data_IF_148144211383
#
_entry.id   IF_148144211383
#
_cell.length_a   1.000
_cell.length_b   1.000
_cell.length_c   1.000
_cell.angle_alpha   90.00
_cell.angle_beta   90.00
_cell.angle_gamma   90.00
#
_symmetry.space_group_name_H-M   'P 1'
#
loop_
_entity.id
_entity.type
_entity.pdbx_description
1 polymer ?
#
# COMPACT_ATOMS: atom_id res chain seq x y z
N UNK A 1 -36.95 -11.62 -5.36
CA UNK A 1 -35.08 -11.49 -5.51
C UNK A 1 -34.39 -11.68 -7.00
N UNK A 2 -34.32 -10.62 -8.06
CA UNK A 2 -34.13 -10.48 -9.00
C UNK A 2 -32.80 -11.52 -9.02
N UNK A 3 -32.84 -12.95 -10.22
CA UNK A 3 -31.53 -13.31 -10.44
C UNK A 3 -30.75 -12.84 -10.96
N UNK A 4 -30.15 -11.90 -10.71
CA UNK A 4 -29.32 -11.52 -12.09
C UNK A 4 -27.75 -12.61 -12.39
N UNK A 5 -27.97 -13.09 -13.63
CA UNK A 5 -26.86 -13.80 -14.51
C UNK A 5 -25.52 -13.35 -14.46
N UNK A 6 -24.60 -13.95 -13.31
CA UNK A 6 -23.49 -14.01 -13.19
C UNK A 6 -22.74 -12.55 -14.83
N UNK A 7 -23.09 -13.32 -15.76
CA UNK A 7 -23.02 -12.25 -16.99
C UNK A 7 -23.75 -10.26 -16.87
N UNK A 8 -24.65 -10.31 -16.27
CA UNK A 8 -25.38 -9.08 -16.12
C UNK A 8 -24.55 -8.66 -15.46
N UNK A 9 -23.57 -9.14 -14.10
CA UNK A 9 -22.64 -8.74 -13.22
C UNK A 9 -21.31 -7.73 -13.99
N UNK A 10 -21.04 -8.98 -14.74
CA UNK A 10 -20.13 -8.93 -15.52
C UNK A 10 -20.08 -7.31 -16.48
N UNK A 11 -20.98 -7.37 -17.06
CA UNK A 11 -20.97 -6.36 -18.17
C UNK A 11 -21.46 -5.04 -17.53
N UNK A 12 -22.24 -5.15 -16.25
CA UNK A 12 -22.50 -3.92 -15.33
C UNK A 12 -20.64 -3.25 -14.54
N UNK A 13 -20.00 -4.12 -14.37
CA UNK A 13 -18.34 -3.83 -14.16
C UNK A 13 -18.29 -3.21 -15.27
N UNK A 14 -17.99 -3.89 -16.41
CA UNK A 14 -17.71 -3.25 -17.75
C UNK A 14 -17.46 -1.51 -18.20
N UNK A 15 -19.05 -1.72 -18.13
CA UNK A 15 -19.79 -0.39 -17.93
C UNK A 15 -19.03 0.42 -17.23
N UNK A 16 -19.35 0.26 -15.88
CA UNK A 16 -18.57 1.39 -14.89
C UNK A 16 -17.33 1.59 -15.42
N UNK A 17 -16.04 0.73 -15.65
CA UNK A 17 -14.81 1.28 -15.44
C UNK A 17 -14.76 2.15 -16.87
N UNK A 18 -15.74 2.15 -17.93
CA UNK A 18 -15.76 3.24 -19.51
C UNK A 18 -16.24 4.01 -18.98
N UNK A 19 -17.10 4.37 -17.90
CA UNK A 19 -17.59 5.69 -17.74
C UNK A 19 -16.43 6.18 -16.37
N UNK A 20 -15.74 5.50 -15.68
CA UNK A 20 -14.79 5.78 -14.45
C UNK A 20 -13.47 6.36 -15.84
N UNK A 21 -13.34 6.09 -16.43
CA UNK A 21 -12.18 5.99 -17.56
C UNK A 21 -12.96 7.63 -18.60
N UNK A 22 -13.84 7.40 -19.27
CA UNK A 22 -14.83 9.00 -19.54
C UNK A 22 -14.69 10.32 -18.94
N UNK A 23 -14.67 9.84 -17.00
CA UNK A 23 -15.19 10.95 -16.62
C UNK A 23 -13.79 11.74 -15.61
N UNK A 24 -12.64 10.59 -15.91
CA UNK A 24 -11.18 10.83 -15.36
C UNK A 24 -10.42 10.97 -16.62
N UNK A 25 -11.05 10.78 -17.72
CA UNK A 25 -9.90 11.52 -18.83
C UNK A 25 -9.45 13.26 -19.09
N UNK A 26 -8.61 13.55 -18.27
CA UNK A 26 -7.85 14.81 -18.87
C UNK A 26 -7.47 15.22 -20.19
N UNK A 27 -8.51 16.17 -20.45
CA UNK A 27 -8.24 17.18 -21.81
C UNK A 27 -7.02 16.88 -21.84
N UNK A 28 -6.25 16.09 -23.35
CA UNK A 28 -4.72 16.08 -23.09
C UNK A 28 -4.65 17.07 -24.05
N UNK A 29 -3.83 18.24 -23.26
CA UNK A 29 -3.83 19.77 -24.21
C UNK A 29 -2.72 19.55 -25.31
N UNK A 30 -3.59 18.75 -26.29
CA UNK A 30 -3.05 19.31 -27.76
C UNK A 30 -3.14 20.92 -28.43
N UNK A 31 -1.80 20.85 -27.48
CA UNK A 31 -1.26 22.41 -28.23
C UNK A 31 0.34 21.87 -28.72
N UNK A 32 0.51 21.43 -29.61
CA UNK A 32 1.73 21.58 -30.32
C UNK A 32 1.38 22.31 -32.09
N UNK A 33 0.93 23.29 -31.75
CA UNK A 33 0.33 24.72 -33.03
C UNK A 33 1.96 25.92 -33.02
N UNK A 34 3.06 25.44 -33.61
CA UNK A 34 4.17 26.50 -33.80
C UNK A 34 3.46 27.51 -34.81
N UNK A 35 3.31 28.64 -34.14
CA UNK A 35 2.78 30.12 -34.89
C UNK A 35 4.05 30.47 -35.72
N UNK A 36 3.94 30.34 -37.30
CA UNK A 36 4.67 31.14 -38.23
C UNK A 36 4.83 32.94 -37.76
N UNK A 37 6.03 33.09 -37.60
CA UNK A 37 6.18 34.90 -37.42
C UNK A 37 5.31 35.31 -38.67
N UNK A 38 4.53 36.56 -38.14
CA UNK A 38 3.91 37.50 -38.99
C UNK A 38 3.63 39.05 -38.23
N UNK A 39 4.26 39.55 -38.96
CA UNK A 39 3.91 40.91 -38.23
C UNK A 39 3.25 41.98 -38.02
N UNK A 40 2.60 42.52 -37.28
CA UNK A 40 1.56 44.44 -37.22
C UNK A 40 0.80 44.67 -36.19
N UNK A 41 1.09 45.23 -35.16
CA UNK A 41 0.41 46.11 -34.67
C UNK A 41 -1.02 46.22 -34.08
N UNK A 42 -1.39 48.09 -33.32
CA UNK A 42 -1.35 47.94 -32.25
C UNK A 42 -2.83 47.74 -31.26
N UNK A 43 -3.34 47.84 -29.92
CA UNK A 43 -4.39 48.37 -29.28
C UNK A 43 -5.95 48.17 -29.91
N UNK A 44 -6.88 48.83 -28.38
CA UNK A 44 -7.05 49.06 -27.15
C UNK A 44 -8.00 47.91 -26.04
N UNK A 45 -7.87 48.51 -25.27
CA UNK A 45 -9.18 48.30 -24.30
C UNK A 45 -10.28 47.44 -24.40
N UNK A 46 -10.50 45.99 -23.09
CA UNK A 46 -11.45 47.14 -22.40
C UNK A 46 -11.97 45.60 -20.93
N UNK A 47 -12.14 46.24 -20.18
CA UNK A 47 -13.02 46.07 -18.99
C UNK A 47 -13.25 44.51 -18.74
N UNK A 48 -13.16 43.56 -17.87
CA UNK A 48 -14.45 43.66 -16.51
C UNK A 48 -13.80 43.04 -15.51
N UNK A 49 -13.63 43.43 -14.45
CA UNK A 49 -13.69 42.48 -13.07
C UNK A 49 -15.06 41.94 -12.79
N UNK A 50 -14.30 40.46 -12.02
CA UNK A 50 -15.54 39.90 -11.45
C UNK A 50 -14.26 39.24 -10.61
N UNK A 51 -15.41 39.38 -9.14
CA UNK A 51 -14.84 39.14 -8.17
C UNK A 51 -15.69 38.00 -7.41
N UNK A 52 -15.49 37.07 -6.77
CA UNK A 52 -16.19 36.60 -5.62
C UNK A 52 -15.73 34.97 -5.12
N UNK A 53 -14.89 35.66 -3.53
CA UNK A 53 -15.54 35.40 -2.24
C UNK A 53 -16.65 34.63 -1.86
N UNK A 54 -16.45 33.40 -1.50
CA UNK A 54 -17.18 32.55 -0.91
C UNK A 54 -16.28 31.71 0.04
N UNK A 55 -16.74 32.41 1.74
CA UNK A 55 -15.80 32.24 2.53
C UNK A 55 -17.47 31.15 3.07
N UNK A 56 -17.06 30.16 3.21
CA UNK A 56 -18.42 28.94 3.83
C UNK A 56 -17.27 28.81 5.27
N UNK A 57 -17.96 29.11 6.25
CA UNK A 57 -17.40 28.98 7.22
C UNK A 57 -18.56 27.50 7.89
N UNK A 58 -17.70 26.21 8.05
CA UNK A 58 -18.50 25.42 8.94
C UNK A 58 -18.40 25.39 10.54
N UNK A 59 -19.31 24.61 10.97
CA UNK A 59 -19.29 24.83 12.32
C UNK A 59 -18.31 23.79 13.06
N UNK A 60 -17.88 24.08 14.04
CA UNK A 60 -17.32 23.29 15.22
C UNK A 60 -18.51 22.77 16.29
N UNK A 61 -18.50 21.48 16.75
CA UNK A 61 -18.98 21.08 17.52
C UNK A 61 -17.96 19.53 17.88
N UNK A 62 -18.02 19.21 18.95
CA UNK A 62 -17.05 18.49 19.47
C UNK A 62 -18.12 17.74 20.73
N UNK A 63 -18.03 16.43 20.55
CA UNK A 63 -18.58 15.71 21.03
C UNK A 63 -18.26 14.05 21.27
N UNK A 64 -17.22 14.00 22.53
CA UNK A 64 -15.88 12.88 22.19
C UNK A 64 -16.56 12.50 23.67
N UNK A 65 -17.82 11.29 23.67
CA UNK A 65 -18.14 10.68 24.75
C UNK A 65 -16.88 9.58 25.03
N UNK A 66 -16.28 9.58 25.93
CA UNK A 66 -15.11 8.34 26.34
C UNK A 66 -15.86 7.42 26.89
N UNK A 67 -15.75 6.05 26.23
CA UNK A 67 -16.02 5.21 27.81
C UNK A 67 -15.10 4.70 28.45
N UNK A 68 -15.49 4.74 29.62
CA UNK A 68 -14.44 4.19 31.04
C UNK A 68 -13.59 2.70 31.10
N UNK A 69 -12.39 2.93 31.23
CA UNK A 69 -11.51 2.07 31.99
C UNK A 69 -11.85 1.17 32.48
N UNK A 70 -11.63 -0.23 31.90
CA UNK A 70 -11.77 -1.84 32.30
C UNK A 70 -10.55 -1.97 32.78
N UNK A 71 -10.23 -1.78 34.03
CA UNK A 71 -8.97 -2.34 35.07
C UNK A 71 -8.61 -3.84 34.86
N UNK A 72 -8.05 -4.19 34.06
CA UNK A 72 -7.30 -5.45 34.17
C UNK A 72 -6.23 -5.72 35.26
N UNK A 73 -7.32 -6.52 36.43
CA UNK A 73 -6.39 -6.70 37.18
C UNK A 73 -5.34 -8.46 36.77
N UNK A 74 -3.75 -7.94 36.91
CA UNK A 74 -2.81 -8.30 36.26
C UNK A 74 -2.30 -9.53 37.75
N UNK A 75 -2.81 -11.33 36.86
CA UNK A 75 -3.05 -12.09 37.96
C UNK A 75 -0.91 -12.39 37.89
N UNK A 76 -0.42 -11.75 38.70
CA UNK A 76 1.02 -12.56 39.02
C UNK A 76 1.02 -14.03 39.38
N UNK A 77 1.14 -14.84 38.59
CA UNK A 77 1.44 -16.26 38.97
C UNK A 77 3.12 -16.40 39.00
N UNK A 78 3.47 -16.53 40.53
CA UNK A 78 4.70 -16.97 41.28
C UNK A 78 5.27 -18.02 40.16
N UNK A 79 6.57 -17.46 39.79
CA UNK A 79 7.70 -18.84 39.64
C UNK A 79 8.55 -19.49 40.46
N UNK A 80 8.46 -20.30 40.90
CA UNK A 80 9.44 -21.61 40.87
C UNK A 80 9.09 -22.86 41.01
N UNK A 81 10.36 -23.82 40.60
CA UNK A 81 10.08 -25.19 40.75
C UNK A 81 9.57 -25.76 39.76
N UNK A 82 10.76 -26.41 38.90
CA UNK A 82 10.91 -27.68 38.60
C UNK A 82 11.90 -28.49 37.69
N UNK A 83 12.80 -28.86 37.92
CA UNK A 83 14.09 -29.81 37.20
C UNK A 83 14.18 -29.60 36.02
N UNK A 84 15.81 -30.15 35.47
CA UNK A 84 15.92 -29.86 33.91
C UNK A 84 15.84 -30.96 33.32
N UNK A 85 14.45 -31.14 32.74
CA UNK A 85 13.91 -31.49 32.03
C UNK A 85 14.88 -32.08 30.71
N UNK A 86 15.69 -32.60 30.47
CA UNK A 86 16.75 -33.39 28.69
C UNK A 86 15.32 -33.10 28.43
N UNK A 87 15.75 -31.85 27.13
CA UNK A 87 14.82 -31.39 25.92
C UNK A 87 15.12 -32.57 24.69
N UNK A 88 14.47 -33.44 25.01
CA UNK A 88 14.36 -34.53 23.79
C UNK A 88 13.77 -33.33 22.45
N UNK A 89 14.66 -32.73 21.53
CA UNK A 89 14.36 -32.32 20.64
C UNK A 89 12.81 -32.04 19.94
N UNK A 90 12.47 -31.01 20.54
CA UNK A 90 10.66 -30.82 20.18
C UNK A 90 11.09 -31.20 18.72
N UNK A 91 10.20 -32.03 17.71
CA UNK A 91 9.44 -31.56 16.61
C UNK A 91 9.89 -30.29 15.95
N UNK A 92 10.48 -29.90 15.32
CA UNK A 92 10.79 -28.38 14.33
C UNK A 92 9.28 -27.90 14.04
N UNK A 93 9.10 -27.03 14.61
CA UNK A 93 7.69 -26.17 14.22
C UNK A 93 7.73 -26.11 12.92
N UNK A 94 5.96 -26.38 12.75
CA UNK A 94 5.60 -25.99 11.45
C UNK A 94 6.43 -25.22 11.20
N UNK A 95 6.77 -24.89 9.58
CA UNK A 95 7.95 -24.03 9.31
C UNK A 95 7.70 -22.95 9.21
N UNK A 96 8.37 -22.09 9.50
CA UNK A 96 8.07 -20.37 9.00
C UNK A 96 8.20 -20.13 7.77
N UNK A 97 6.96 -20.45 7.00
CA UNK A 97 6.80 -19.97 5.61
C UNK A 97 6.94 -18.37 5.15
N UNK A 98 6.63 -17.64 6.33
CA UNK A 98 6.97 -16.45 6.55
C UNK A 98 8.61 -15.73 6.53
N UNK A 99 9.80 -17.00 6.89
CA UNK A 99 10.90 -16.32 6.71
C UNK A 99 11.76 -14.92 5.63
N UNK A 100 11.15 -15.73 4.60
CA UNK A 100 11.62 -14.58 3.36
C UNK A 100 10.94 -13.05 3.45
N UNK A 101 9.43 -13.33 3.55
CA UNK A 101 9.04 -11.62 4.14
C UNK A 101 9.45 -10.87 5.05
N UNK A 102 10.07 -11.71 6.21
CA UNK A 102 10.64 -11.49 7.56
C UNK A 102 11.95 -10.89 7.24
N UNK A 103 12.46 -11.32 6.41
CA UNK A 103 13.76 -11.44 5.57
C UNK A 103 13.99 -9.67 4.82
N UNK A 104 12.82 -9.82 3.43
CA UNK A 104 12.94 -8.58 3.06
C UNK A 104 12.46 -7.50 3.74
N UNK A 105 11.46 -7.54 4.83
CA UNK A 105 11.46 -6.26 5.79
C UNK A 105 12.26 -5.85 6.74
N UNK A 106 13.37 -7.09 7.07
CA UNK A 106 14.72 -6.49 8.18
C UNK A 106 15.38 -5.67 7.19
N UNK A 107 15.32 -5.98 5.81
CA UNK A 107 16.19 -5.43 4.50
C UNK A 107 16.11 -3.71 4.35
N UNK A 108 14.62 -3.64 4.77
CA UNK A 108 14.43 -2.10 4.78
C UNK A 108 14.87 -1.45 5.48
N UNK A 109 15.00 -0.15 5.06
CA UNK A 109 16.02 0.95 6.32
C UNK A 109 15.16 2.25 6.50
N UNK A 110 14.07 2.22 7.00
CA UNK A 110 14.39 2.09 8.46
C UNK A 110 13.78 0.51 8.09
N UNK A 111 13.73 -0.38 9.68
CA UNK A 111 13.24 -1.87 10.09
C UNK A 111 12.29 -1.94 10.03
N UNK A 112 11.31 -2.66 8.92
CA UNK A 112 10.05 -2.50 8.30
C UNK A 112 9.14 -3.99 9.02
N UNK A 113 9.97 -4.95 9.95
CA UNK A 113 9.22 -5.82 10.64
C UNK A 113 7.85 -5.93 11.32
N UNK A 114 7.69 -4.77 11.31
CA UNK A 114 6.26 -4.44 11.61
C UNK A 114 5.15 -4.54 11.07
N UNK A 115 5.11 -4.52 10.02
CA UNK A 115 4.38 -4.50 9.01
C UNK A 115 4.13 -5.89 8.83
N UNK A 116 5.18 -7.40 9.32
CA UNK A 116 4.87 -8.49 8.81
C UNK A 116 3.66 -9.21 8.96
N UNK A 117 3.00 -9.10 9.82
CA UNK A 117 1.37 -9.52 10.14
C UNK A 117 0.62 -8.94 9.26
N UNK A 118 0.98 -7.61 9.00
CA UNK A 118 -0.41 -6.96 7.50
C UNK A 118 0.08 -8.16 6.53
N UNK A 119 1.67 -7.97 5.86
CA UNK A 119 1.68 -8.97 4.67
C UNK A 119 0.87 -10.32 5.32
N UNK A 120 0.83 -11.31 6.21
CA UNK A 120 0.84 -12.61 6.48
C UNK A 120 -1.01 -12.35 5.96
N UNK A 121 -1.53 -11.58 6.88
CA UNK A 121 -3.29 -10.87 6.79
C UNK A 121 -3.72 -11.27 5.48
N UNK A 122 -2.88 -9.90 5.01
CA UNK A 122 -3.04 -9.37 3.44
C UNK A 122 -2.86 -11.55 2.35
N UNK A 123 -1.99 -12.16 2.52
CA UNK A 123 -1.89 -13.27 2.12
C UNK A 123 -0.28 -13.30 0.93
N UNK A 124 0.50 -11.91 1.47
CA UNK A 124 1.94 -12.32 1.37
C UNK A 124 2.83 -13.08 1.78
N UNK A 125 2.77 -14.12 1.61
CA UNK A 125 3.57 -15.54 2.64
C UNK A 125 4.78 -15.97 1.54
N UNK A 126 5.34 -15.43 0.82
CA UNK A 126 6.41 -16.47 -0.12
C UNK A 126 7.16 -15.13 -0.71
N UNK A 127 8.61 -15.87 -1.36
CA UNK A 127 8.62 -15.08 -2.34
C UNK A 127 8.33 -14.65 -3.41
N UNK A 128 7.66 -15.70 -4.18
CA UNK A 128 7.44 -16.09 -5.32
C UNK A 128 6.07 -14.47 -5.44
N UNK A 129 5.50 -14.70 -4.61
CA UNK A 129 4.29 -13.22 -4.51
C UNK A 129 5.09 -11.92 -4.39
N UNK A 130 6.35 -11.75 -3.22
CA UNK A 130 7.07 -10.87 -3.46
C UNK A 130 7.97 -9.91 -5.06
N UNK A 131 8.29 -11.42 -5.50
CA UNK A 131 8.44 -11.20 -7.27
C UNK A 131 7.58 -10.79 -7.97
N UNK A 132 6.31 -11.14 -7.79
CA UNK A 132 4.70 -10.95 -8.56
C UNK A 132 4.74 -9.39 -8.38
N UNK A 133 4.68 -8.84 -6.64
CA UNK A 133 4.50 -7.80 -6.60
C UNK A 133 5.13 -6.32 -6.84
N UNK A 134 6.49 -6.95 -7.36
CA UNK A 134 7.60 -6.31 -7.46
C UNK A 134 7.56 -6.25 -9.32
N UNK A 135 6.55 -6.91 -10.06
CA UNK A 135 6.67 -6.84 -11.38
C UNK A 135 5.34 -5.63 -11.64
N UNK A 136 4.37 -5.43 -10.48
CA UNK A 136 3.21 -4.11 -10.57
C UNK A 136 4.13 -3.06 -11.35
N UNK A 137 3.13 -2.00 -11.76
CA UNK A 137 3.43 -0.72 -11.59
C UNK A 137 3.56 0.06 -10.22
N UNK A 138 4.01 1.25 -9.91
CA UNK A 138 4.71 2.03 -8.72
C UNK A 138 2.83 1.83 -8.09
N UNK A 139 2.21 2.87 -8.61
CA UNK A 139 0.78 3.36 -8.87
C UNK A 139 -0.20 2.13 -8.07
N UNK A 140 -0.09 0.25 -8.19
CA UNK A 140 -0.76 -0.22 -8.37
C UNK A 140 -0.08 -1.14 -6.93
N UNK A 141 1.01 -0.86 -6.49
CA UNK A 141 1.67 -1.55 -5.60
C UNK A 141 1.69 -0.44 -4.41
N UNK A 142 1.12 0.79 -4.57
CA UNK A 142 0.59 1.93 -3.53
C UNK A 142 -0.18 1.32 -3.28
N UNK A 143 -1.70 1.12 -3.89
CA UNK A 143 -2.77 0.66 -3.75
C UNK A 143 -2.91 -0.89 -2.81
N UNK A 144 -1.90 -1.63 -3.21
CA UNK A 144 -1.57 -3.35 -2.35
C UNK A 144 -1.62 -3.11 -0.90
N UNK A 145 -0.18 -1.68 -0.89
CA UNK A 145 0.56 -1.59 0.66
C UNK A 145 -0.55 -0.65 1.34
N UNK A 146 -1.39 0.06 0.83
CA UNK A 146 -2.49 1.04 1.58
C UNK A 146 -3.47 0.18 2.05
N UNK A 147 -4.34 -1.40 1.18
CA UNK A 147 -4.94 -2.03 1.37
C UNK A 147 -4.59 -2.94 2.40
N UNK A 148 -3.37 -3.23 2.31
CA UNK A 148 -2.69 -4.36 3.49
C UNK A 148 -2.41 -3.53 4.81
N UNK A 149 -2.26 -2.71 4.80
CA UNK A 149 -1.98 -1.70 5.99
C UNK A 149 -3.74 -1.55 6.39
N UNK A 150 -4.50 -0.64 5.87
CA UNK A 150 -5.98 -0.80 5.97
C UNK A 150 -6.62 -2.10 7.01
N UNK A 151 -6.09 -3.34 6.11
CA UNK A 151 -6.69 -4.57 6.58
C UNK A 151 -6.20 -4.90 8.11
N UNK A 152 -5.22 -4.88 8.54
CA UNK A 152 -4.34 -5.51 9.33
C UNK A 152 -4.17 -5.03 10.86
N UNK A 153 -3.74 -3.59 10.40
CA UNK A 153 -3.00 -2.51 11.66
C UNK A 153 -4.58 -1.37 11.19
N UNK A 154 -5.23 -1.21 11.90
CA UNK A 154 -6.60 -0.48 12.31
C UNK A 154 -5.85 0.85 13.05
N UNK A 155 -4.43 0.43 13.86
CA UNK A 155 -3.85 2.03 14.30
C UNK A 155 -2.71 2.63 14.03
N UNK A 156 -1.91 1.56 13.06
CA UNK A 156 -0.59 1.94 12.31
C UNK A 156 -1.36 2.54 10.96
N UNK A 157 -0.78 3.95 10.79
CA UNK A 157 -1.03 4.77 9.95
C UNK A 157 0.31 4.18 9.51
N UNK A 158 0.22 4.03 7.75
CA UNK A 158 1.03 3.81 6.52
C UNK A 158 1.36 5.23 6.44
N UNK A 159 2.82 5.69 6.00
CA UNK A 159 2.70 6.80 5.62
C UNK A 159 3.00 7.25 4.12
N UNK A 160 3.37 8.08 3.21
CA UNK A 160 4.19 7.51 2.10
C UNK A 160 5.53 7.41 2.14
N UNK A 161 6.20 8.11 3.36
CA UNK A 161 7.72 7.12 3.35
C UNK A 161 7.39 6.17 3.69
N UNK A 162 6.86 4.84 4.40
CA UNK A 162 6.49 3.80 4.30
C UNK A 162 6.80 2.78 3.26
N UNK A 163 5.67 3.31 2.25
CA UNK A 163 5.60 3.05 1.12
C UNK A 163 6.38 2.98 0.37
N UNK A 164 7.09 4.24 0.33
CA UNK A 164 8.18 4.35 -0.47
C UNK A 164 9.84 3.21 -0.13
N UNK A 165 10.02 3.33 1.31
CA UNK A 165 10.77 2.26 1.68
C UNK A 165 10.08 1.00 1.23
N UNK A 166 8.83 0.46 1.46
CA UNK A 166 9.06 -1.09 1.44
C UNK A 166 9.11 -0.97 -0.52
N UNK A 167 8.84 -0.15 -1.56
CA UNK A 167 8.53 -0.51 -2.64
C UNK A 167 10.23 -0.30 -3.02
N UNK A 168 11.31 0.46 -2.18
CA UNK A 168 12.63 0.33 -2.81
C UNK A 168 13.29 -0.85 -2.26
N UNK A 169 12.96 -1.40 -1.24
CA UNK A 169 13.37 -2.51 -0.84
C UNK A 169 13.37 -3.71 -1.10
N UNK A 170 11.70 -3.68 -1.52
CA UNK A 170 11.15 -4.59 -2.87
C UNK A 170 11.86 -4.78 -3.72
N UNK A 171 12.00 -3.69 -4.54
CA UNK A 171 12.61 -3.76 -5.99
C UNK A 171 14.76 -4.32 -5.48
N UNK A 172 15.11 -3.79 -4.71
CA UNK A 172 16.73 -4.44 -4.14
C UNK A 172 16.86 -6.00 -3.88
N UNK A 173 15.56 -6.28 -3.05
CA UNK A 173 16.07 -7.37 -2.09
C UNK A 173 15.64 -8.55 -3.31
N UNK A 174 14.47 -8.21 -4.57
CA UNK A 174 14.48 -8.86 -6.01
C UNK A 174 15.87 -8.84 -6.87
N UNK A 175 16.27 -7.84 -6.88
CA UNK A 175 17.92 -7.71 -7.93
C UNK A 175 18.96 -8.45 -7.05
N UNK A 176 18.87 -8.83 -6.16
CA UNK A 176 19.95 -8.82 -5.09
C UNK A 176 20.35 -10.80 -5.25
N UNK A 177 18.84 -11.23 -5.28
CA UNK A 177 18.53 -12.79 -5.51
C UNK A 177 18.86 -13.59 -6.76
N UNK A 178 18.69 -12.72 -8.13
CA UNK A 178 19.21 -12.87 -9.39
C UNK A 178 20.70 -13.15 -9.63
N UNK A 179 21.30 -11.85 -8.81
CA UNK A 179 22.64 -12.24 -8.86
C UNK A 179 23.67 -12.99 -8.41
N UNK A 180 22.81 -13.63 -7.04
CA UNK A 180 23.41 -15.17 -6.32
C UNK A 180 22.94 -16.87 -7.52
N UNK A 181 22.00 -16.64 -7.95
CA UNK A 181 21.68 -17.54 -8.98
C UNK A 181 22.53 -17.74 -10.28
N UNK A 182 23.15 -16.36 -10.70
CA UNK A 182 23.94 -16.02 -11.40
C UNK A 182 25.22 -16.86 -11.29
N UNK A 183 25.45 -16.37 -9.96
CA UNK A 183 27.09 -16.84 -9.46
C UNK A 183 27.02 -18.67 -8.88
N UNK A 184 26.25 -18.73 -9.12
CA UNK A 184 25.72 -20.62 -8.99
C UNK A 184 25.61 -21.50 -10.07
N UNK A 185 25.57 -20.81 -10.88
CA UNK A 185 25.55 -21.38 -12.63
C UNK A 185 27.08 -21.57 -12.70
N UNK A 186 27.91 -20.54 -12.89
CA UNK A 186 29.36 -20.10 -13.23
C UNK A 186 30.15 -21.21 -12.51
N UNK A 187 30.08 -22.13 -11.12
CA UNK A 187 30.95 -22.55 -10.68
C UNK A 187 30.76 -24.54 -10.60
N UNK A 188 29.92 -24.81 -11.69
CA UNK A 188 29.91 -26.00 -12.22
C UNK A 188 30.43 -26.10 -13.45
#
# INVERSE_FOLDING_TARGET
>A
MPRGTANEYREKKRLEIRDLRRKYQTPSSSRRGTPALSCATPVPEHAMLTRSSGSKTLPSISRSTRPALRSSTVTLVDRNSVAPAKIDSLPASPQTHFEEVADFLRTCNPDMTYFLPAFIDFGCRSRSYLEALASYSDEHMDDIFMKMASKALPEVVLTEMDIWVLKQGLKEFVDTTKSDAKKKRKSC
#
